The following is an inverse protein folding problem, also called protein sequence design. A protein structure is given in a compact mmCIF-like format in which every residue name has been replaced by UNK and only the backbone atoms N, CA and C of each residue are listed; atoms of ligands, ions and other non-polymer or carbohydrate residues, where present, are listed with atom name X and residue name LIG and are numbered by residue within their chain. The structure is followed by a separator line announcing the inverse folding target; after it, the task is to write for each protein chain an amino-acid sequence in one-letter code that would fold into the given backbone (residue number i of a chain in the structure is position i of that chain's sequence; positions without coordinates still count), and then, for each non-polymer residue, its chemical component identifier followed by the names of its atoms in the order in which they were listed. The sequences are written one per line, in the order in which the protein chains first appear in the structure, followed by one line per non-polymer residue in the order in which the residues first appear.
data_IF_232853722925
#
_entry.id   IF_232853722925
#
_cell.length_a   1.000
_cell.length_b   1.000
_cell.length_c   1.000
_cell.angle_alpha   90.00
_cell.angle_beta   90.00
_cell.angle_gamma   90.00
#
_symmetry.space_group_name_H-M   'P 1'
#
loop_
_entity.id
_entity.type
_entity.pdbx_description
1 polymer ?
#
# COMPACT_ATOMS: atom_id res chain seq x y z
N UNK A 1 -9.37 6.50 7.66
CA UNK A 1 -10.03 6.44 6.69
C UNK A 1 -11.43 6.77 6.16
N UNK A 2 -11.86 8.12 5.75
CA UNK A 2 -12.31 9.25 6.23
C UNK A 2 -12.24 10.03 4.72
N UNK A 3 -13.25 10.55 4.17
CA UNK A 3 -13.32 10.87 2.49
C UNK A 3 -11.91 12.31 2.52
N UNK A 4 -11.90 12.52 3.43
CA UNK A 4 -10.73 13.67 3.45
C UNK A 4 -9.75 13.46 3.65
N UNK A 5 -9.42 12.08 4.53
CA UNK A 5 -7.91 11.66 4.91
C UNK A 5 -8.39 10.36 4.84
N UNK A 6 -7.58 9.59 3.55
CA UNK A 6 -7.49 7.90 3.63
C UNK A 6 -6.22 7.51 3.16
N UNK A 7 -6.12 6.18 3.18
CA UNK A 7 -4.83 5.51 1.98
C UNK A 7 -5.69 5.36 1.10
N UNK A 8 -4.99 5.62 -0.70
CA UNK A 8 -5.27 5.46 -1.33
C UNK A 8 -4.71 4.74 -1.88
N UNK A 9 -3.68 4.13 -1.53
CA UNK A 9 -2.82 2.43 -1.69
C UNK A 9 -2.38 1.90 -0.78
N UNK A 10 -1.64 0.81 -0.91
CA UNK A 10 -0.55 0.49 -0.11
C UNK A 10 -0.07 -0.07 -1.41
N UNK A 11 1.62 -0.37 -1.59
CA UNK A 11 2.36 -1.64 -2.22
C UNK A 11 3.16 -2.64 -1.69
N UNK A 12 3.60 -3.40 -2.12
CA UNK A 12 4.42 -4.15 -1.64
C UNK A 12 5.52 -4.88 -2.62
N UNK A 13 6.59 -4.19 -2.64
CA UNK A 13 7.73 -4.39 -3.59
C UNK A 13 8.81 -5.69 -3.58
N UNK A 14 8.57 -6.22 -4.09
CA UNK A 14 9.59 -8.08 -4.07
C UNK A 14 10.49 -7.85 -5.23
N UNK A 15 11.47 -7.68 -4.96
CA UNK A 15 12.64 -7.05 -5.66
C UNK A 15 12.35 -6.55 -6.90
N UNK A 16 11.95 -6.99 -8.58
CA UNK A 16 11.91 -6.12 -9.36
C UNK A 16 9.98 -6.16 -9.86
N UNK A 17 9.03 -6.93 -8.69
CA UNK A 17 7.91 -6.76 -8.91
C UNK A 17 7.12 -6.01 -7.82
N UNK A 18 5.91 -5.24 -8.16
CA UNK A 18 5.56 -4.03 -7.16
C UNK A 18 3.73 -4.72 -7.65
N UNK A 19 3.59 -5.01 -6.43
CA UNK A 19 2.15 -5.40 -5.90
C UNK A 19 1.34 -4.52 -5.69
N UNK A 20 0.36 -4.07 -6.20
CA UNK A 20 -0.85 -2.75 -5.65
C UNK A 20 -2.09 -3.24 -5.25
N UNK A 21 -2.38 -2.85 -3.87
CA UNK A 21 -3.84 -2.70 -3.16
C UNK A 21 -4.37 -1.28 -3.25
N UNK A 22 -5.40 -0.44 -4.10
CA UNK A 22 -6.00 0.33 -4.21
C UNK A 22 -6.80 0.35 -3.29
N UNK A 23 -7.22 1.29 -2.48
CA UNK A 23 -8.05 1.74 -1.20
C UNK A 23 -8.86 2.74 -1.50
N UNK A 24 -10.30 2.85 -0.67
CA UNK A 24 -11.30 3.83 -0.86
C UNK A 24 -11.54 4.42 0.59
N UNK A 25 -12.08 5.63 0.44
CA UNK A 25 -12.22 6.03 2.08
C UNK A 25 -13.41 4.84 2.65
N UNK A 26 -13.29 4.43 3.93
CA UNK A 26 -14.10 3.88 4.67
C UNK A 26 -13.58 2.53 4.55
N UNK A 27 -12.57 1.89 3.72
CA UNK A 27 -11.94 0.63 4.06
C UNK A 27 -10.81 0.44 5.05
N UNK A 28 -10.71 -0.59 5.63
CA UNK A 28 -9.33 -1.05 6.54
C UNK A 28 -8.22 -0.31 5.80
N UNK A 29 -7.18 0.56 6.44
CA UNK A 29 -5.95 1.20 5.97
C UNK A 29 -5.04 -0.49 5.76
N UNK A 30 -5.36 -1.23 5.41
CA UNK A 30 -4.76 -2.53 5.26
C UNK A 30 -4.42 -3.43 3.62
N UNK A 31 -3.75 -3.84 3.56
CA UNK A 31 -3.64 -5.10 2.28
C UNK A 31 -3.11 -6.06 2.64
N UNK A 32 -3.34 -7.74 2.12
CA UNK A 32 -2.69 -8.56 2.21
C UNK A 32 -2.05 -9.15 0.72
N UNK A 33 -1.41 -9.30 0.09
CA UNK A 33 -0.81 -9.91 -0.46
C UNK A 33 -0.34 -10.92 -0.75
N UNK A 34 -0.62 -11.79 -1.21
CA UNK A 34 -0.29 -13.51 -1.56
C UNK A 34 0.69 -13.18 -2.89
N UNK A 35 2.35 -13.97 -2.55
CA UNK A 35 3.40 -13.82 -3.59
C UNK A 35 4.42 -15.12 -3.24
N UNK A 36 4.20 -15.63 -4.29
CA UNK A 36 4.77 -17.44 -4.99
C UNK A 36 6.22 -17.01 -3.90
N UNK A 37 6.68 -15.56 -3.86
CA UNK A 37 8.32 -15.66 -3.27
C UNK A 37 8.87 -14.01 -3.23
N UNK A 38 9.45 -14.42 -1.89
CA UNK A 38 9.79 -12.72 -1.51
C UNK A 38 11.16 -12.24 -1.63
N UNK A 39 11.84 -11.35 -2.38
CA UNK A 39 12.82 -11.10 -2.17
C UNK A 39 13.19 -9.22 -1.87
N UNK A 40 14.23 -9.11 -1.28
CA UNK A 40 14.15 -7.40 -1.15
C UNK A 40 12.83 -6.72 -0.65
N UNK A 41 11.85 -7.18 0.57
CA UNK A 41 10.36 -6.60 0.74
C UNK A 41 10.59 -4.99 1.55
N UNK A 42 9.72 -4.72 0.19
CA UNK A 42 9.36 -3.49 1.30
C UNK A 42 8.55 -2.69 0.74
N UNK A 43 7.58 -2.49 1.85
CA UNK A 43 6.47 -1.87 1.85
C UNK A 43 5.92 0.01 1.42
N UNK A 44 5.20 0.05 1.08
CA UNK A 44 4.84 1.92 1.10
C UNK A 44 3.14 1.81 0.64
N UNK A 45 3.02 3.12 1.60
CA UNK A 45 1.61 3.34 1.26
C UNK A 45 1.77 4.99 1.13
N UNK A 46 0.28 5.69 0.09
CA UNK A 46 0.04 6.65 -0.06
C UNK A 46 -1.18 7.39 0.57
N UNK A 47 -0.64 8.57 1.63
CA UNK A 47 -2.08 9.01 2.07
C UNK A 47 -2.45 10.00 1.41
N UNK A 48 -3.55 10.48 1.27
CA UNK A 48 -4.11 11.62 0.14
C UNK A 48 -3.76 13.08 0.41
N UNK A 49 -3.17 13.45 1.42
CA UNK A 49 -3.04 14.32 2.39
C UNK A 49 -0.96 14.80 2.64
N UNK A 50 -0.44 13.66 3.21
CA UNK A 50 0.75 13.13 3.90
C UNK A 50 1.29 12.46 2.72
N UNK A 51 1.10 12.36 1.54
CA UNK A 51 1.94 11.63 0.43
C UNK A 51 2.32 10.79 0.43
N UNK A 52 3.78 10.05 0.26
CA UNK A 52 4.38 8.84 0.09
C UNK A 52 5.22 8.55 1.28
N UNK A 53 4.57 6.79 1.77
CA UNK A 53 5.61 6.75 2.99
C UNK A 53 6.15 5.03 2.39
N UNK A 54 7.49 4.93 3.39
CA UNK A 54 8.13 3.65 2.98
C UNK A 54 8.60 2.72 4.16
N UNK A 55 8.86 1.79 4.32
CA UNK A 55 9.21 1.59 5.68
C UNK A 55 10.83 0.35 5.27
#
# INVERSE_FOLDING_TARGET
MEEEHHISFIELISGNKVYIANLTPGDEPKAEFEISSGSDLRAREYCNIHGLWEA
#
